data_IF_315549572424
#
_entry.id   IF_315549572424
#
_cell.length_a   1.000
_cell.length_b   1.000
_cell.length_c   1.000
_cell.angle_alpha   90.00
_cell.angle_beta   90.00
_cell.angle_gamma   90.00
#
_symmetry.space_group_name_H-M   'P 1'
#
loop_
_entity.id
_entity.type
_entity.pdbx_description
1 polymer ?
#
# COMPACT_ATOMS: atom_id res chain seq x y z
N UNK A 1 -27.58 26.78 30.61
CA UNK A 1 -26.23 27.11 30.23
C UNK A 1 -25.29 25.97 30.31
N UNK A 2 -25.59 25.02 31.13
CA UNK A 2 -24.47 23.64 30.23
C UNK A 2 -24.03 22.92 29.43
N UNK A 3 -25.85 22.87 28.99
CA UNK A 3 -26.30 21.91 27.48
C UNK A 3 -25.97 23.22 26.35
N UNK A 4 -25.85 24.39 26.57
CA UNK A 4 -25.06 25.57 25.27
C UNK A 4 -24.14 25.24 25.52
N UNK A 5 -23.69 25.40 26.33
CA UNK A 5 -22.33 25.22 26.15
C UNK A 5 -21.22 23.44 25.81
N UNK A 6 -21.96 22.65 26.26
CA UNK A 6 -21.46 21.59 25.78
C UNK A 6 -21.94 21.64 23.98
N UNK A 7 -23.06 22.41 23.14
CA UNK A 7 -23.74 22.45 21.80
C UNK A 7 -22.26 23.17 21.77
N UNK A 8 -22.18 24.24 22.04
CA UNK A 8 -21.01 24.96 21.37
C UNK A 8 -19.87 24.65 21.43
N UNK A 9 -19.56 23.62 22.47
CA UNK A 9 -17.85 22.93 22.36
C UNK A 9 -17.80 21.54 21.05
N UNK A 10 -19.27 21.18 20.91
CA UNK A 10 -19.49 20.34 19.90
C UNK A 10 -19.88 21.21 18.64
N UNK A 11 -20.26 22.45 17.93
CA UNK A 11 -20.05 23.31 17.13
C UNK A 11 -18.49 23.83 16.86
N UNK A 12 -17.71 23.50 17.39
CA UNK A 12 -16.34 23.87 17.36
C UNK A 12 -15.20 23.08 17.03
N UNK A 13 -15.38 21.33 16.70
CA UNK A 13 -14.53 20.92 16.24
C UNK A 13 -14.52 21.01 14.77
N UNK A 14 -13.91 21.87 14.39
CA UNK A 14 -13.45 21.72 12.99
C UNK A 14 -12.93 21.06 12.34
N UNK A 15 -13.65 20.15 11.31
CA UNK A 15 -13.16 19.12 10.82
C UNK A 15 -12.43 18.71 9.79
N UNK A 16 -11.32 17.86 10.23
CA UNK A 16 -9.80 18.23 9.54
C UNK A 16 -10.31 17.53 7.80
N UNK A 17 -9.38 18.02 6.82
CA UNK A 17 -9.67 17.50 5.93
C UNK A 17 -8.21 16.11 6.06
N UNK A 18 -9.00 15.32 4.66
CA UNK A 18 -7.74 13.97 4.71
C UNK A 18 -7.00 14.14 3.47
N UNK A 19 -5.75 14.33 3.46
CA UNK A 19 -5.23 13.37 1.98
C UNK A 19 -4.34 12.44 2.27
N UNK A 20 -4.85 11.28 1.46
CA UNK A 20 -4.92 9.87 1.34
C UNK A 20 -4.30 9.46 0.40
N UNK A 21 -2.67 9.11 0.56
CA UNK A 21 -1.77 8.78 -0.84
C UNK A 21 -1.45 7.42 -0.81
N UNK A 22 -1.60 7.01 -1.58
CA UNK A 22 -1.36 5.57 -1.82
C UNK A 22 -0.21 5.02 -3.52
N UNK A 23 0.61 4.79 -2.68
CA UNK A 23 1.87 3.93 -4.09
C UNK A 23 1.47 2.32 -4.21
N UNK A 24 1.30 2.28 -5.46
CA UNK A 24 1.46 0.73 -5.68
C UNK A 24 2.93 0.16 -5.97
N UNK A 25 2.54 -1.24 -5.25
CA UNK A 25 3.67 -2.07 -5.12
C UNK A 25 5.07 -1.75 -3.98
N UNK A 26 4.43 -0.59 -3.36
CA UNK A 26 5.80 0.46 -2.82
C UNK A 26 6.29 -0.60 -1.54
N UNK A 27 7.18 -1.48 -1.43
CA UNK A 27 8.35 -1.47 0.16
C UNK A 27 8.62 -0.07 0.84
N UNK A 28 9.27 -0.47 2.30
CA UNK A 28 9.59 0.90 2.63
C UNK A 28 11.34 0.44 2.21
N UNK A 29 11.36 0.60 1.24
CA UNK A 29 12.52 1.07 0.68
C UNK A 29 12.81 2.40 0.46
N UNK A 30 13.00 3.09 1.09
CA UNK A 30 13.38 4.91 1.69
C UNK A 30 14.39 5.02 2.39
N UNK A 31 15.00 6.24 2.51
CA UNK A 31 16.28 6.35 3.48
C UNK A 31 15.67 6.91 5.16
N UNK A 32 14.06 6.91 4.83
CA UNK A 32 13.75 7.40 6.23
C UNK A 32 13.22 5.71 6.99
N UNK A 33 13.44 4.88 6.84
CA UNK A 33 13.01 3.82 6.83
C UNK A 33 14.59 3.04 6.95
N UNK A 34 15.70 3.68 6.36
CA UNK A 34 16.76 3.13 6.84
C UNK A 34 17.64 2.92 5.56
N UNK A 35 16.67 2.56 5.08
CA UNK A 35 17.98 2.65 3.23
C UNK A 35 18.59 3.57 2.71
N UNK A 36 20.29 3.37 2.52
CA UNK A 36 21.38 4.08 2.32
C UNK A 36 21.18 4.49 0.93
N UNK A 37 20.71 3.55 -0.08
CA UNK A 37 21.27 3.29 -1.61
C UNK A 37 19.81 4.11 -2.64
N UNK A 38 19.13 4.71 -1.90
CA UNK A 38 18.06 5.38 -2.28
C UNK A 38 18.01 6.59 -2.47
N UNK A 39 17.34 7.35 -3.14
CA UNK A 39 16.94 9.12 -2.84
C UNK A 39 16.06 9.44 -2.76
N UNK A 40 15.04 9.35 -1.48
CA UNK A 40 13.87 9.92 -1.08
C UNK A 40 14.08 11.49 -0.15
N UNK A 41 14.43 11.92 -0.50
CA UNK A 41 14.64 13.70 0.54
C UNK A 41 13.08 14.30 0.89
N UNK A 42 12.43 13.74 0.26
CA UNK A 42 10.44 14.70 0.13
C UNK A 42 9.77 13.32 1.32
N UNK A 43 10.03 12.34 0.80
CA UNK A 43 9.49 11.37 2.19
C UNK A 43 10.36 11.38 3.43
N UNK A 44 11.31 11.70 3.05
CA UNK A 44 12.38 11.83 4.49
C UNK A 44 12.37 12.90 5.21
N UNK A 45 11.92 14.15 4.56
CA UNK A 45 11.65 15.50 5.03
C UNK A 45 10.24 15.35 5.58
N UNK A 46 9.17 14.31 5.32
CA UNK A 46 7.87 14.46 5.60
C UNK A 46 7.65 13.74 6.87
N UNK A 47 8.52 12.25 6.90
CA UNK A 47 8.66 11.63 8.31
C UNK A 47 9.24 12.21 9.39
N UNK A 48 9.96 13.74 9.07
CA UNK A 48 10.28 14.20 10.48
C UNK A 48 9.24 14.62 11.15
N UNK A 49 8.02 15.23 10.40
CA UNK A 49 7.28 15.91 10.58
C UNK A 49 5.53 14.94 11.11
N UNK A 50 6.16 13.63 10.64
CA UNK A 50 4.82 12.24 10.92
C UNK A 50 5.37 11.46 12.07
N UNK A 51 4.26 10.96 12.07
CA UNK A 51 4.65 8.99 13.16
C UNK A 51 4.91 8.43 11.95
N UNK A 52 6.33 8.00 12.12
CA UNK A 52 6.33 6.73 10.57
C UNK A 52 6.58 4.89 11.59
N UNK A 53 5.62 4.43 11.27
CA UNK A 53 5.41 2.81 11.48
C UNK A 53 6.52 1.97 11.12
N UNK A 54 7.17 1.93 11.44
CA UNK A 54 8.48 0.76 10.91
C UNK A 54 8.08 -0.70 10.84
N UNK A 55 6.85 -0.50 11.63
CA UNK A 55 5.89 -2.21 11.38
C UNK A 55 4.63 -2.28 11.09
N UNK A 56 4.68 -1.42 9.59
CA UNK A 56 3.39 -1.62 9.23
C UNK A 56 2.60 -2.73 8.23
N UNK A 57 1.58 -3.17 7.86
CA UNK A 57 1.91 -4.66 6.97
C UNK A 57 0.27 -4.30 6.57
N UNK A 58 0.52 -4.55 4.95
CA UNK A 58 -0.89 -4.70 4.14
C UNK A 58 -1.51 -6.30 4.58
N UNK A 59 -2.42 -6.70 4.48
CA UNK A 59 -3.56 -7.83 4.74
C UNK A 59 -3.41 -8.48 3.43
N UNK A 60 -3.04 -8.15 2.20
CA UNK A 60 -2.93 -9.52 1.38
C UNK A 60 -1.73 -8.79 0.52
N UNK A 61 -0.50 -9.48 0.19
CA UNK A 61 0.26 -8.94 -0.75
C UNK A 61 0.03 -8.94 -1.88
N UNK A 62 -0.95 -8.33 -2.95
CA UNK A 62 -1.45 -8.15 -3.96
C UNK A 62 -2.48 -7.06 -4.20
N UNK A 63 -2.75 -6.28 -5.16
CA UNK A 63 -3.00 -5.01 -5.17
C UNK A 63 -4.76 -4.67 -5.24
N UNK A 64 -5.18 -6.03 -5.93
CA UNK A 64 -6.80 -5.75 -5.75
C UNK A 64 -7.16 -6.29 -4.45
N UNK A 65 -7.00 -7.62 -3.68
CA UNK A 65 -6.95 -7.71 -2.32
C UNK A 65 -6.45 -6.80 -1.26
N UNK A 66 -5.40 -6.19 -1.47
CA UNK A 66 -4.80 -5.10 -0.64
C UNK A 66 -5.96 -3.51 -0.25
N UNK A 67 -6.03 -3.32 -1.43
CA UNK A 67 -6.63 -2.20 -1.86
C UNK A 67 -8.41 -2.31 -1.69
N UNK A 68 -8.62 -3.30 -1.69
CA UNK A 68 -10.14 -3.53 -1.04
C UNK A 68 -10.64 -3.70 0.62
N UNK A 69 -9.37 -4.48 1.47
CA UNK A 69 -9.12 -4.27 2.43
C UNK A 69 -9.00 -2.91 3.01
N UNK A 70 -7.85 -2.09 2.59
CA UNK A 70 -7.88 -1.05 3.39
C UNK A 70 -9.13 -0.23 3.33
N UNK A 71 -9.70 -0.09 2.42
CA UNK A 71 -10.91 0.91 1.92
C UNK A 71 -12.33 0.45 2.54
N UNK A 72 -12.25 -0.93 2.57
CA UNK A 72 -13.29 -1.50 3.25
C UNK A 72 -13.46 -1.05 5.15
N UNK A 73 -11.78 -1.64 5.58
CA UNK A 73 -11.59 -2.34 6.66
C UNK A 73 -11.77 -3.20 6.94
N UNK A 74 -11.94 -4.29 6.32
CA UNK A 74 -12.08 -5.65 6.67
C UNK A 74 -11.06 -6.48 5.99
N UNK A 75 -10.37 -7.76 6.79
CA UNK A 75 -9.59 -8.79 6.58
C UNK A 75 -10.04 -9.65 5.26
N UNK A 76 -9.22 -9.65 4.25
CA UNK A 76 -9.29 -10.94 3.23
C UNK A 76 -10.05 -11.72 3.91
N UNK A 77 -10.75 -13.38 2.53
CA UNK A 77 -10.99 -14.22 3.46
C UNK A 77 -11.24 -14.97 2.62
N UNK A 78 -10.04 -15.67 2.45
CA UNK A 78 -9.94 -17.01 1.15
C UNK A 78 -10.91 -18.79 1.41
N UNK A 79 -11.70 -18.73 0.79
CA UNK A 79 -11.71 -18.36 -0.32
C UNK A 79 -12.70 -17.40 -1.55
N UNK A 80 -13.29 -16.70 -0.40
CA UNK A 80 -14.64 -15.96 -0.67
C UNK A 80 -14.71 -14.11 -0.52
N UNK A 81 -13.47 -13.94 -0.24
CA UNK A 81 -13.36 -12.01 -0.12
C UNK A 81 -12.02 -12.06 -0.51
N UNK A 82 -11.66 -11.18 -1.34
CA UNK A 82 -10.47 -10.42 -1.14
C UNK A 82 -9.50 -11.14 -1.55
N UNK A 83 -9.74 -11.73 -3.01
CA UNK A 83 -8.69 -13.48 -2.90
C UNK A 83 -7.40 -12.81 -3.56
N UNK A 84 -7.40 -11.76 -4.39
CA UNK A 84 -6.70 -12.05 -5.67
C UNK A 84 -6.82 -10.45 -5.78
N UNK A 85 -5.91 -10.06 -7.68
CA UNK A 85 -6.21 -9.03 -8.03
C UNK A 85 -7.55 -8.70 -9.05
N UNK A 86 -8.25 -9.89 -9.00
CA UNK A 86 -9.54 -9.27 -9.68
C UNK A 86 -10.85 -9.25 -8.59
N UNK A 87 -10.54 -9.27 -7.38
CA UNK A 87 -11.77 -9.13 -6.54
C UNK A 87 -12.08 -7.83 -6.46
N UNK A 88 -13.08 -6.99 -6.65
CA UNK A 88 -14.07 -6.05 -6.38
C UNK A 88 -14.74 -5.97 -4.95
N UNK A 89 -14.26 -5.05 -4.15
CA UNK A 89 -15.24 -5.00 -3.02
C UNK A 89 -16.45 -4.77 -2.45
N UNK A 90 -16.99 -4.26 -4.13
CA UNK A 90 -18.56 -3.87 -4.39
C UNK A 90 -19.15 -5.36 -4.81
N UNK A 91 -18.29 -6.65 -5.32
CA UNK A 91 -18.83 -7.99 -5.56
C UNK A 91 -18.51 -8.49 -4.16
N UNK A 92 -17.80 -8.80 -3.87
CA UNK A 92 -17.14 -9.65 -2.26
C UNK A 92 -17.54 -9.02 -1.00
N UNK A 93 -18.21 -8.01 -1.03
CA UNK A 93 -18.36 -7.70 0.03
C UNK A 93 -19.98 -6.27 0.01
N UNK A 94 -20.66 -6.59 -0.87
CA UNK A 94 -21.41 -5.99 -1.47
C UNK A 94 -22.36 -4.73 -0.38
N UNK A 95 -22.49 -5.39 0.46
CA UNK A 95 -23.27 -4.16 1.80
C UNK A 95 -22.13 -3.61 2.62
N UNK A 96 -20.85 -4.22 2.10
CA UNK A 96 -19.56 -3.39 2.94
C UNK A 96 -19.67 -1.79 2.39
N UNK A 97 -20.01 -0.64 3.37
CA UNK A 97 -19.62 0.81 2.86
C UNK A 97 -17.88 1.29 2.56
N UNK A 98 -17.34 1.73 1.99
CA UNK A 98 -16.20 2.00 1.79
C UNK A 98 -15.88 3.28 2.41
N UNK A 99 -14.85 3.49 3.14
CA UNK A 99 -14.57 4.77 3.73
C UNK A 99 -14.62 6.14 3.05
N UNK A 100 -14.73 6.27 1.53
CA UNK A 100 -15.16 7.35 0.52
C UNK A 100 -16.52 7.33 0.90
N UNK A 101 -17.51 6.39 0.56
CA UNK A 101 -18.72 6.27 1.05
C UNK A 101 -19.68 6.94 2.55
N UNK A 102 -18.40 6.37 3.50
CA UNK A 102 -18.68 6.48 4.72
C UNK A 102 -18.79 7.73 5.28
N UNK A 103 -17.63 8.33 4.78
CA UNK A 103 -17.07 10.29 5.00
C UNK A 103 -18.18 11.07 4.15
N UNK A 104 -18.26 10.51 2.79
CA UNK A 104 -19.38 11.49 1.83
C UNK A 104 -21.04 11.28 3.05
N UNK A 105 -21.33 10.44 3.38
CA UNK A 105 -22.37 10.57 4.36
C UNK A 105 -22.28 11.10 5.64
N UNK A 106 -20.82 11.45 6.12
CA UNK A 106 -21.13 12.26 7.03
C UNK A 106 -20.06 13.69 6.11
N UNK A 107 -20.64 14.32 5.59
CA UNK A 107 -20.76 15.64 4.86
C UNK A 107 -18.91 16.22 4.42
N UNK A 108 -18.30 14.80 4.23
CA UNK A 108 -16.98 15.05 3.69
C UNK A 108 -17.46 15.55 1.57
N UNK A 109 -16.37 16.13 0.94
CA UNK A 109 -16.22 15.70 -0.58
C UNK A 109 -15.25 15.01 -0.23
N UNK A 110 -15.42 14.21 -1.26
CA UNK A 110 -14.83 13.18 -1.27
C UNK A 110 -14.37 12.81 -3.19
N UNK A 111 -13.09 12.70 -3.47
CA UNK A 111 -12.18 12.54 -4.53
C UNK A 111 -11.24 11.81 -4.36
N UNK A 112 -11.09 10.85 -6.15
CA UNK A 112 -10.41 9.87 -6.22
C UNK A 112 -9.34 10.31 -7.85
N UNK A 113 -7.97 10.64 -7.30
CA UNK A 113 -7.56 10.81 -8.37
C UNK A 113 -6.49 9.62 -8.28
N UNK A 114 -6.25 8.72 -9.96
CA UNK A 114 -5.22 7.44 -10.24
C UNK A 114 -5.75 7.02 -9.29
N UNK A 115 -5.26 5.61 -9.14
CA UNK A 115 -5.31 4.39 -8.59
C UNK A 115 -5.15 4.26 -6.81
N UNK A 116 -6.44 4.11 -6.72
CA UNK A 116 -7.12 4.09 -5.53
C UNK A 116 -7.61 2.94 -5.13
N UNK A 117 -9.06 2.68 -5.87
CA UNK A 117 -9.25 0.97 -5.93
C UNK A 117 -8.56 0.35 -7.20
N UNK A 118 -8.54 -1.16 -7.14
CA UNK A 118 -7.63 -1.34 -8.27
C UNK A 118 -8.74 -1.55 -9.59
N UNK A 119 -9.94 -1.96 -9.55
CA UNK A 119 -10.65 -1.19 -10.63
C UNK A 119 -11.79 0.28 -10.49
N UNK A 120 -11.22 1.11 -11.59
CA UNK A 120 -11.86 2.13 -11.25
C UNK A 120 -13.49 2.15 -11.28
N UNK A 121 -14.16 1.05 -11.41
CA UNK A 121 -15.93 1.03 -11.17
C UNK A 121 -15.74 0.83 -9.74
N UNK A 122 -14.98 -0.06 -9.51
CA UNK A 122 -15.57 -0.97 -7.76
C UNK A 122 -15.50 0.45 -6.81
N UNK A 123 -17.06 0.07 -6.69
CA UNK A 123 -17.50 1.28 -5.43
C UNK A 123 -17.71 3.16 -6.19
N UNK A 124 -17.68 3.38 -6.90
CA UNK A 124 -17.44 4.31 -7.92
C UNK A 124 -18.30 5.67 -7.85
N UNK A 125 -19.35 5.44 -7.17
CA UNK A 125 -21.21 5.95 -6.79
C UNK A 125 -20.30 6.12 -5.21
N UNK A 126 -19.84 5.56 -4.88
CA UNK A 126 -19.19 5.56 -3.33
C UNK A 126 -18.47 7.23 -3.21
N UNK A 127 -18.46 7.72 -3.96
CA UNK A 127 -17.20 9.11 -4.25
C UNK A 127 -18.04 10.27 -4.31
N UNK A 128 -17.71 10.99 -3.92
CA UNK A 128 -18.77 12.59 -4.56
C UNK A 128 -18.57 13.29 -6.03
N UNK A 129 -17.60 12.40 -6.67
CA UNK A 129 -17.27 12.52 -7.84
C UNK A 129 -17.26 11.10 -8.36
N UNK A 130 -17.13 11.09 -9.90
CA UNK A 130 -17.12 10.13 -10.56
C UNK A 130 -15.14 9.61 -10.55
N UNK A 131 -14.36 8.72 -9.99
CA UNK A 131 -13.19 8.69 -10.05
C UNK A 131 -12.34 8.81 -11.07
N UNK A 132 -11.36 9.28 -10.91
CA UNK A 132 -10.54 9.72 -12.16
C UNK A 132 -9.03 8.84 -12.71
N UNK A 133 -8.91 8.44 -13.25
CA UNK A 133 -7.68 8.15 -14.14
C UNK A 133 -7.10 8.48 -15.12
N UNK A 134 -5.96 8.96 -15.61
CA UNK A 134 -5.64 9.66 -16.49
C UNK A 134 -5.04 8.57 -17.75
N UNK A 135 -5.16 9.16 -18.83
CA UNK A 135 -5.80 8.04 -19.81
C UNK A 135 -4.79 8.41 -20.78
N UNK A 136 -4.13 8.15 -22.44
CA UNK A 136 -3.65 8.80 -22.96
C UNK A 136 -4.46 9.41 -24.02
N UNK A 137 -5.46 8.43 -24.60
CA UNK A 137 -6.44 8.86 -25.59
C UNK A 137 -7.18 9.98 -25.52
N UNK A 138 -7.40 10.26 -24.13
CA UNK A 138 -8.35 11.12 -23.03
C UNK A 138 -9.80 10.66 -22.95
N UNK A 139 -10.05 9.39 -22.83
CA UNK A 139 -11.12 8.86 -22.43
C UNK A 139 -11.02 7.81 -21.30
N UNK A 140 -12.37 8.42 -20.75
CA UNK A 140 -12.12 7.31 -19.02
C UNK A 140 -12.67 6.27 -19.92
N UNK A 141 -11.07 5.20 -19.70
CA UNK A 141 -11.70 4.07 -20.11
C UNK A 141 -12.18 3.08 -19.45
N UNK A 142 -13.05 2.24 -19.11
CA UNK A 142 -13.45 1.33 -18.98
C UNK A 142 -12.49 -0.52 -19.23
N UNK A 143 -12.01 -0.73 -18.22
CA UNK A 143 -11.15 -2.51 -17.91
C UNK A 143 -10.88 -3.03 -19.13
N UNK A 144 -12.34 -2.78 -20.30
CA UNK A 144 -11.68 -3.77 -21.34
C UNK A 144 -10.12 -3.68 -22.20
N UNK A 145 -9.77 -2.90 -21.40
CA UNK A 145 -7.99 -2.78 -22.13
C UNK A 145 -7.31 -2.66 -21.17
N UNK A 146 -7.09 -3.35 -19.59
CA UNK A 146 -6.34 -3.71 -19.36
C UNK A 146 -4.61 -3.33 -19.10
N UNK A 147 -4.28 -2.78 -20.34
CA UNK A 147 -2.96 -2.58 -21.23
C UNK A 147 -2.41 -0.87 -21.33
N UNK A 148 -3.50 -0.51 -21.06
CA UNK A 148 -3.23 0.85 -21.93
C UNK A 148 -3.03 2.05 -20.90
N UNK A 149 -2.64 2.20 -20.10
CA UNK A 149 -2.24 2.78 -18.56
C UNK A 149 -1.02 2.81 -18.57
N UNK A 150 -0.13 1.52 -19.18
CA UNK A 150 1.14 1.25 -19.15
C UNK A 150 1.74 2.20 -20.60
N UNK A 151 2.28 3.30 -20.03
CA UNK A 151 2.80 4.16 -21.32
C UNK A 151 4.09 3.85 -21.32
N UNK A 152 4.73 3.55 -22.47
CA UNK A 152 6.25 3.77 -22.76
C UNK A 152 6.40 4.94 -23.83
N UNK A 153 7.44 6.12 -23.64
CA UNK A 153 7.94 7.11 -23.76
C UNK A 153 9.21 7.07 -24.84
N UNK A 154 9.88 6.27 -24.68
CA UNK A 154 10.78 5.83 -25.12
C UNK A 154 10.54 4.90 -27.06
N UNK A 155 10.98 5.85 -27.64
CA UNK A 155 11.00 5.19 -29.00
C UNK A 155 11.23 3.79 -29.52
N UNK A 156 12.46 3.75 -28.93
CA UNK A 156 13.12 2.26 -28.85
C UNK A 156 11.98 0.89 -27.64
N UNK A 157 11.29 1.48 -26.95
CA UNK A 157 10.72 0.80 -26.57
C UNK A 157 9.45 -0.03 -27.18
N UNK A 158 9.43 0.68 -28.20
CA UNK A 158 7.73 0.14 -28.55
C UNK A 158 8.50 -0.77 -29.74
N UNK A 159 9.44 -0.80 -29.91
CA UNK A 159 10.30 -1.86 -30.69
C UNK A 159 10.02 -3.55 -30.05
N UNK A 160 10.00 -3.36 -28.58
CA UNK A 160 10.12 -4.66 -28.23
C UNK A 160 8.73 -5.36 -26.98
N UNK A 161 8.12 -5.95 -28.18
CA UNK A 161 6.77 -6.46 -27.51
C UNK A 161 7.08 -7.80 -27.17
N UNK A 162 5.88 -8.12 -26.01
CA UNK A 162 5.84 -9.24 -25.49
C UNK A 162 4.90 -9.98 -26.80
N UNK A 163 5.28 -11.12 -27.62
CA UNK A 163 4.09 -11.48 -28.43
C UNK A 163 2.62 -12.35 -28.01
N UNK A 164 2.81 -12.61 -26.58
CA UNK A 164 1.90 -13.15 -25.95
C UNK A 164 0.63 -12.24 -25.21
N UNK A 165 0.91 -10.87 -24.77
CA UNK A 165 0.90 -10.67 -24.11
C UNK A 165 0.04 -8.82 -24.71
N UNK A 166 1.04 -8.32 -25.97
CA UNK A 166 1.14 -7.35 -26.53
C UNK A 166 1.98 -6.24 -25.53
N UNK A 167 2.25 -6.20 -24.22
CA UNK A 167 3.15 -5.63 -23.24
C UNK A 167 4.81 -5.45 -23.87
N UNK A 168 4.91 -4.14 -23.59
CA UNK A 168 6.43 -3.74 -23.91
C UNK A 168 7.54 -4.00 -22.98
N UNK A 169 8.56 -3.43 -23.07
CA UNK A 169 9.76 -3.84 -21.82
C UNK A 169 9.13 -3.90 -20.56
N UNK A 170 9.60 -4.55 -19.59
CA UNK A 170 9.39 -4.37 -18.02
C UNK A 170 9.46 -3.20 -17.28
N UNK A 171 11.03 -2.44 -18.18
CA UNK A 171 11.28 -0.73 -17.82
C UNK A 171 11.59 -0.16 -19.09
N UNK A 172 11.79 1.37 -18.82
CA UNK A 172 12.40 2.27 -19.73
C UNK A 172 12.69 3.60 -19.30
N UNK A 173 13.43 3.90 -19.79
CA UNK A 173 14.00 5.61 -19.19
C UNK A 173 13.83 6.42 -20.42
N UNK A 174 12.84 7.14 -20.40
CA UNK A 174 12.87 8.33 -21.41
C UNK A 174 13.69 10.01 -21.03
N UNK A 175 14.25 10.27 -21.92
CA UNK A 175 14.49 11.99 -21.43
C UNK A 175 13.43 12.90 -21.39
N UNK A 176 12.08 12.87 -20.70
CA UNK A 176 11.18 13.83 -20.55
C UNK A 176 10.93 14.22 -19.46
N UNK A 177 10.15 15.35 -18.89
CA UNK A 177 9.76 16.07 -17.67
C UNK A 177 8.50 14.60 -16.87
N UNK A 178 8.54 15.17 -15.63
CA UNK A 178 7.83 14.65 -14.64
C UNK A 178 6.26 14.47 -14.93
N UNK A 179 5.80 15.48 -15.60
CA UNK A 179 4.65 15.56 -16.38
C UNK A 179 4.16 14.60 -17.38
N UNK A 180 5.18 13.71 -17.79
CA UNK A 180 5.17 13.30 -19.31
C UNK A 180 4.45 11.92 -18.94
N UNK A 181 5.27 10.86 -17.98
CA UNK A 181 4.29 9.38 -17.43
C UNK A 181 2.99 10.14 -16.73
N UNK A 182 2.41 8.75 -16.42
CA UNK A 182 0.51 9.00 -15.77
C UNK A 182 0.40 9.55 -14.45
N UNK A 183 1.68 9.17 -13.54
CA UNK A 183 1.76 9.63 -12.78
C UNK A 183 1.92 11.18 -12.11
N UNK A 184 2.98 11.48 -13.20
CA UNK A 184 2.78 13.28 -13.58
C UNK A 184 1.57 13.86 -13.59
N UNK A 185 0.44 13.25 -14.88
CA UNK A 185 -0.84 13.76 -14.68
C UNK A 185 -1.69 13.46 -13.69
N UNK A 186 -1.23 12.13 -12.81
CA UNK A 186 -2.31 12.04 -11.68
C UNK A 186 -1.97 13.06 -10.66
N UNK A 187 -1.02 13.69 -10.37
CA UNK A 187 -0.24 15.13 -9.21
C UNK A 187 -1.18 16.14 -10.44
N UNK A 188 -0.96 16.49 -11.48
CA UNK A 188 -1.67 17.57 -12.08
C UNK A 188 -2.63 17.74 -11.75
N UNK A 189 -3.89 16.38 -11.53
CA UNK A 189 -5.10 16.19 -11.45
C UNK A 189 -5.03 16.91 -10.10
N UNK A 190 -4.51 16.34 -8.97
CA UNK A 190 -4.53 16.23 -7.70
C UNK A 190 -4.47 17.50 -7.14
N UNK A 191 -3.68 18.44 -7.93
CA UNK A 191 -3.00 19.36 -7.41
C UNK A 191 -4.27 20.93 -7.94
N UNK A 192 -4.85 20.59 -9.08
CA UNK A 192 -5.79 21.15 -9.32
C UNK A 192 -6.72 21.02 -8.03
N UNK A 193 -7.37 19.86 -7.76
CA UNK A 193 -8.62 19.39 -6.94
C UNK A 193 -8.19 20.25 -5.65
N UNK A 194 -6.94 20.00 -5.35
CA UNK A 194 -6.89 20.72 -3.91
C UNK A 194 -6.61 22.22 -3.42
N UNK A 195 -6.27 23.22 -4.75
CA UNK A 195 -6.93 24.23 -4.57
C UNK A 195 -8.32 24.65 -5.29
N UNK A 196 -9.32 23.53 -5.90
CA UNK A 196 -10.62 23.73 -5.78
C UNK A 196 -11.53 23.30 -4.68
N UNK A 197 -10.83 22.40 -4.10
CA UNK A 197 -11.72 21.91 -2.65
C UNK A 197 -11.25 22.79 -1.30
N UNK A 198 -9.82 23.09 -1.63
CA UNK A 198 -9.98 24.52 -0.66
C UNK A 198 -10.43 25.57 -0.79
N UNK A 199 -11.52 25.72 -2.40
CA UNK A 199 -12.08 26.94 -2.30
C UNK A 199 -13.51 26.64 -2.06
N UNK A 200 -13.83 25.57 -2.20
CA UNK A 200 -15.10 24.61 -1.82
C UNK A 200 -15.44 24.95 -0.25
N UNK A 201 -14.87 25.11 0.99
CA UNK A 201 -14.75 25.48 2.06
C UNK A 201 -15.43 24.36 2.82
N UNK A 202 -15.56 23.24 2.30
CA UNK A 202 -15.94 21.95 3.08
C UNK A 202 -15.04 21.06 3.26
N UNK A 203 -14.94 20.10 4.83
CA UNK A 203 -13.71 19.19 4.62
C UNK A 203 -14.03 18.27 3.56
N UNK A 204 -12.84 17.64 3.17
CA UNK A 204 -12.51 17.24 2.02
C UNK A 204 -11.80 15.39 2.33
N UNK A 205 -12.07 14.62 1.55
CA UNK A 205 -11.04 13.51 1.50
C UNK A 205 -10.72 13.46 -0.10
N UNK A 206 -9.74 13.68 -0.02
CA UNK A 206 -8.86 13.96 -1.52
C UNK A 206 -7.75 12.38 -1.70
N UNK A 207 -7.99 11.46 -2.69
CA UNK A 207 -7.66 10.28 -2.33
C UNK A 207 -6.39 10.13 -3.64
N UNK A 208 -5.11 10.40 -3.65
CA UNK A 208 -3.94 10.44 -4.72
C UNK A 208 -3.39 9.10 -4.94
N UNK A 209 -3.82 8.55 -6.29
CA UNK A 209 -3.24 6.98 -6.31
C UNK A 209 -1.71 6.80 -7.28
N UNK A 210 -0.92 6.79 -7.01
CA UNK A 210 0.58 6.82 -7.78
C UNK A 210 0.08 5.04 -8.20
N UNK A 211 0.94 5.26 -9.55
CA UNK A 211 1.23 3.90 -9.93
C UNK A 211 2.00 3.23 -10.23
N UNK A 212 3.16 4.30 -10.02
CA UNK A 212 4.90 3.85 -9.80
C UNK A 212 4.71 3.34 -8.43
N UNK A 213 5.75 2.54 -8.04
CA UNK A 213 6.94 1.40 -8.61
C UNK A 213 6.70 0.48 -9.02
N UNK A 214 4.99 0.50 -9.69
CA UNK A 214 4.71 -0.74 -10.40
C UNK A 214 4.84 -1.12 -11.32
N UNK A 215 5.57 -2.37 -12.29
CA UNK A 215 5.59 -2.51 -13.74
C UNK A 215 4.74 -1.49 -14.33
N UNK A 216 5.14 -1.72 -15.83
CA UNK A 216 6.74 -1.54 -15.93
C UNK A 216 7.03 -0.42 -15.44
N UNK A 217 8.64 -0.88 -14.99
CA UNK A 217 9.65 0.67 -14.28
C UNK A 217 9.77 1.58 -15.12
N UNK A 218 8.48 2.31 -15.32
CA UNK A 218 8.88 3.59 -16.56
C UNK A 218 9.16 5.22 -15.43
N UNK A 219 10.29 5.65 -15.50
CA UNK A 219 10.52 6.91 -14.93
C UNK A 219 11.51 7.71 -15.55
N UNK A 220 10.65 9.03 -15.62
CA UNK A 220 12.22 10.14 -16.59
C UNK A 220 13.18 10.13 -16.04
N UNK A 221 14.79 9.68 -16.94
CA UNK A 221 15.56 9.35 -17.19
C UNK A 221 16.77 10.12 -16.18
N UNK A 222 15.96 11.42 -15.40
CA UNK A 222 17.00 11.75 -14.45
C UNK A 222 17.14 11.28 -13.43
N UNK A 223 16.03 10.23 -13.16
CA UNK A 223 15.89 9.34 -11.87
C UNK A 223 16.81 7.96 -11.93
N UNK A 224 16.35 7.25 -13.13
CA UNK A 224 17.56 6.17 -13.43
C UNK A 224 18.85 6.65 -13.59
N UNK A 225 19.39 7.99 -13.54
CA UNK A 225 20.78 8.90 -13.97
C UNK A 225 21.21 8.46 -12.54
N UNK A 226 20.82 8.63 -11.34
CA UNK A 226 20.88 8.94 -9.67
C UNK A 226 21.21 7.44 -9.07
N UNK A 227 21.31 5.83 -9.76
CA UNK A 227 21.72 4.92 -9.79
C UNK A 227 22.65 4.13 -10.77
N UNK A 228 23.77 4.71 -11.29
CA UNK A 228 24.66 4.25 -12.10
C UNK A 228 25.67 2.32 -11.42
N UNK A 229 24.98 2.52 -10.21
CA UNK A 229 24.69 0.91 -9.32
C UNK A 229 23.91 0.86 -8.30
N UNK A 230 23.62 0.01 -8.14
CA UNK A 230 22.80 -0.16 -6.94
C UNK A 230 23.32 -2.08 -6.41
N UNK A 231 22.93 -2.07 -4.97
CA UNK A 231 23.49 -2.74 -4.26
C UNK A 231 22.92 -4.45 -4.57
N UNK A 232 23.18 -5.48 -4.48
CA UNK A 232 22.51 -6.59 -4.94
C UNK A 232 22.05 -7.05 -3.33
N UNK A 233 20.73 -7.92 -3.61
CA UNK A 233 20.33 -9.16 -2.40
C UNK A 233 21.17 -9.97 -2.09
N UNK A 234 21.91 -9.77 -0.95
CA UNK A 234 22.93 -10.75 -0.24
C UNK A 234 22.14 -12.64 -0.24
N UNK A 235 20.77 -12.81 -0.61
CA UNK A 235 20.30 -13.72 -0.49
C UNK A 235 19.50 -14.06 -1.58
N UNK A 236 20.37 -14.27 -2.78
CA UNK A 236 19.21 -14.50 -3.72
C UNK A 236 19.43 -16.05 -3.96
N UNK A 237 18.99 -17.17 -2.97
CA UNK A 237 18.91 -18.57 -2.76
C UNK A 237 17.12 -18.49 -2.36
N UNK A 238 17.01 -19.61 -2.73
CA UNK A 238 15.39 -20.23 -2.34
C UNK A 238 15.93 -20.31 -1.09
N UNK A 239 14.80 -19.91 0.42
CA UNK A 239 14.91 -20.01 1.70
C UNK A 239 14.75 -21.88 1.63
N UNK A 240 15.97 -22.37 2.58
CA UNK A 240 15.98 -23.69 3.37
C UNK A 240 14.44 -24.17 3.77
N UNK A 241 13.75 -25.33 3.25
CA UNK A 241 12.22 -25.50 3.67
C UNK A 241 11.41 -24.63 3.61
N UNK A 242 11.31 -24.05 2.74
CA UNK A 242 10.19 -23.21 2.25
C UNK A 242 9.50 -24.03 1.58
N UNK A 243 7.88 -23.85 1.94
CA UNK A 243 6.56 -24.83 1.50
C UNK A 243 6.68 -24.30 -0.04
N UNK A 244 5.87 -25.17 -0.66
CA UNK A 244 6.10 -25.11 -2.23
C UNK A 244 4.75 -24.42 -2.51
N UNK A 245 4.01 -23.70 -1.93
CA UNK A 245 3.10 -22.81 -1.71
C UNK A 245 3.54 -21.47 -2.33
N UNK A 246 4.60 -20.95 -1.45
CA UNK A 246 5.68 -20.07 -1.72
C UNK A 246 6.27 -19.57 -2.75
N UNK A 247 5.86 -19.17 -3.89
CA UNK A 247 6.30 -19.07 -5.27
C UNK A 247 6.77 -17.72 -5.75
N UNK A 248 7.88 -17.65 -6.44
CA UNK A 248 7.59 -16.03 -7.26
C UNK A 248 6.88 -16.04 -7.79
N UNK A 249 6.17 -14.35 -8.05
CA UNK A 249 5.17 -14.09 -8.74
C UNK A 249 5.76 -13.78 -10.17
N UNK A 250 4.86 -14.39 -11.08
CA UNK A 250 4.95 -14.13 -12.57
C UNK A 250 4.66 -13.03 -13.45
N UNK A 251 4.25 -12.34 -12.66
CA UNK A 251 3.87 -10.79 -13.32
C UNK A 251 4.84 -10.17 -13.98
N UNK A 252 6.13 -10.33 -13.91
CA UNK A 252 7.14 -9.20 -14.74
C UNK A 252 7.16 -10.02 -15.96
N UNK A 253 6.90 -11.62 -15.94
CA UNK A 253 6.68 -12.20 -17.24
C UNK A 253 5.68 -11.86 -18.63
N UNK A 254 4.74 -11.54 -17.76
CA UNK A 254 3.98 -10.35 -19.30
C UNK A 254 5.02 -9.57 -20.07
N UNK A 255 5.87 -8.80 -19.33
CA UNK A 255 6.38 -8.03 -20.27
C UNK A 255 7.85 -8.51 -21.29
N UNK A 256 7.85 -7.85 -22.11
CA UNK A 256 8.97 -8.00 -22.81
C UNK A 256 10.54 -7.79 -22.19
N UNK A 257 11.24 -8.15 -23.22
CA UNK A 257 12.60 -8.13 -21.82
C UNK A 257 13.14 -8.62 -20.92
N UNK A 258 12.66 -9.77 -20.17
CA UNK A 258 12.50 -10.03 -19.18
C UNK A 258 13.39 -11.34 -19.43
N UNK A 259 14.40 -11.61 -18.57
CA UNK A 259 15.76 -12.65 -18.23
C UNK A 259 15.06 -13.31 -17.37
N UNK A 260 15.71 -14.65 -16.35
CA UNK A 260 15.72 -15.71 -15.58
C UNK A 260 16.11 -14.90 -13.96
N UNK A 261 15.50 -15.64 -12.97
CA UNK A 261 15.92 -14.59 -11.73
C UNK A 261 17.29 -15.03 -10.87
N UNK A 262 18.25 -15.67 -11.92
CA UNK A 262 19.72 -16.11 -12.01
C UNK A 262 20.64 -15.35 -12.53
N UNK A 263 20.02 -14.46 -13.83
CA UNK A 263 20.88 -13.15 -14.61
C UNK A 263 20.81 -11.93 -13.93
N UNK A 264 22.10 -11.89 -13.63
CA UNK A 264 22.71 -10.54 -12.33
C UNK A 264 22.20 -9.29 -13.07
N UNK A 265 22.28 -9.74 -14.53
CA UNK A 265 22.11 -7.92 -14.79
C UNK A 265 20.58 -7.84 -15.10
N UNK A 266 19.65 -8.63 -15.30
CA UNK A 266 18.32 -8.51 -15.30
C UNK A 266 18.15 -7.90 -13.48
N UNK A 267 18.39 -8.60 -12.53
CA UNK A 267 17.86 -8.21 -11.40
C UNK A 267 18.76 -6.83 -10.48
N UNK A 268 19.58 -6.74 -11.29
CA UNK A 268 20.29 -5.08 -11.36
C UNK A 268 19.05 -4.48 -11.90
N UNK A 269 18.95 -3.97 -13.18
CA UNK A 269 18.04 -3.55 -14.42
C UNK A 269 17.15 -3.53 -12.90
N UNK A 270 16.44 -4.36 -12.92
CA UNK A 270 14.75 -4.36 -11.88
C UNK A 270 15.49 -3.84 -10.67
N UNK A 271 15.88 -3.97 -9.40
CA UNK A 271 16.13 -2.96 -8.72
C UNK A 271 16.24 -1.25 -8.84
N UNK A 272 16.96 -1.07 -10.09
CA UNK A 272 17.59 0.14 -10.79
C UNK A 272 16.19 1.24 -10.76
N UNK A 273 15.61 -0.07 -12.09
CA UNK A 273 14.27 0.58 -12.74
C UNK A 273 13.45 0.75 -11.28
N UNK A 274 13.06 0.13 -10.03
CA UNK A 274 12.24 -0.12 -8.95
C UNK A 274 12.63 1.25 -8.37
N UNK A 275 14.17 1.79 -7.88
CA UNK A 275 14.83 2.60 -7.48
C UNK A 275 13.87 4.59 -7.93
N UNK A 276 14.64 3.73 -9.24
CA UNK A 276 14.45 5.28 -10.15
C UNK A 276 12.46 5.65 -9.70
N UNK A 277 12.13 4.49 -10.03
CA UNK A 277 10.37 4.74 -9.82
C UNK A 277 10.12 5.47 -8.61
N UNK A 278 10.80 4.67 -7.66
CA UNK A 278 10.45 5.14 -6.07
C UNK A 278 11.02 6.64 -5.91
N UNK A 279 12.09 7.21 -6.66
CA UNK A 279 12.62 8.23 -6.30
C UNK A 279 11.64 9.62 -7.24
N UNK A 280 11.20 9.08 -8.37
CA UNK A 280 9.88 9.75 -9.24
C UNK A 280 8.80 9.81 -8.29
N UNK A 281 8.27 9.17 -7.90
CA UNK A 281 7.06 9.30 -6.44
C UNK A 281 7.67 10.02 -6.04
N UNK A 282 8.43 9.90 -4.77
CA UNK A 282 9.44 10.52 -3.95
C UNK A 282 9.28 12.38 -4.71
N UNK A 283 9.66 12.78 -5.75
CA UNK A 283 9.88 14.00 -6.11
C UNK A 283 8.24 14.82 -6.81
N UNK A 284 7.02 13.61 -6.73
CA UNK A 284 5.58 14.64 -6.41
C UNK A 284 4.74 14.23 -5.80
N UNK A 285 5.15 13.59 -4.65
CA UNK A 285 4.79 13.63 -3.56
C UNK A 285 5.85 15.31 -2.96
N UNK A 286 6.56 15.23 -3.22
CA UNK A 286 7.41 16.74 -2.40
C UNK A 286 6.47 17.61 -3.45
N UNK A 287 6.08 17.92 -4.08
CA UNK A 287 5.53 18.77 -4.83
C UNK A 287 4.20 19.13 -4.26
N UNK A 288 3.45 17.56 -4.07
CA UNK A 288 2.13 17.55 -3.62
C UNK A 288 2.41 18.58 -1.99
N UNK A 289 3.21 17.95 -1.50
CA UNK A 289 3.37 18.44 0.06
C UNK A 289 3.86 19.75 -0.06
N UNK A 290 4.53 20.87 -0.73
CA UNK A 290 4.74 22.13 -1.27
C UNK A 290 3.24 22.69 -1.70
N UNK A 291 2.41 22.41 -2.70
CA UNK A 291 1.31 22.46 -2.56
C UNK A 291 0.58 23.31 -1.61
N UNK A 292 0.17 21.84 -0.84
CA UNK A 292 -0.61 21.68 0.04
C UNK A 292 -0.24 23.11 1.51
N UNK A 293 1.37 23.16 1.40
CA UNK A 293 1.68 24.31 2.33
C UNK A 293 1.82 25.78 1.78
N UNK A 294 2.13 25.96 0.46
CA UNK A 294 1.61 26.95 0.03
C UNK A 294 0.39 27.59 0.03
N UNK A 295 -0.94 26.60 -0.09
CA UNK A 295 -2.61 26.86 -0.07
C UNK A 295 -2.64 27.12 1.37
N UNK A 296 -2.03 27.34 2.45
CA UNK A 296 -1.92 27.45 4.44
C UNK A 296 -2.71 26.46 4.34
N UNK A 297 -2.96 25.45 3.73
CA UNK A 297 -4.37 23.82 4.08
C UNK A 297 -3.03 22.98 5.10
N UNK A 298 -2.29 23.10 5.56
CA UNK A 298 -1.23 22.11 6.43
C UNK A 298 -1.98 21.86 7.49
N UNK A 299 -2.05 22.65 8.01
CA UNK A 299 -2.29 23.01 9.79
C UNK A 299 -3.94 22.46 9.89
N UNK A 300 -4.95 22.32 9.00
CA UNK A 300 -6.17 21.43 8.41
C UNK A 300 -5.89 20.34 8.31
N UNK A 301 -4.86 19.34 7.74
CA UNK A 301 -5.32 18.55 6.96
C UNK A 301 -4.62 17.14 7.64
N UNK A 302 -5.16 15.85 7.82
CA UNK A 302 -4.29 15.19 7.69
C UNK A 302 -3.52 14.44 6.51
N UNK A 303 -2.57 14.19 6.69
CA UNK A 303 -1.62 13.29 5.25
C UNK A 303 -1.55 11.73 5.60
N UNK A 304 -2.16 10.97 4.92
CA UNK A 304 -1.48 9.29 5.29
C UNK A 304 -0.82 8.98 4.14
N UNK A 305 0.48 8.77 3.96
CA UNK A 305 0.77 8.17 3.20
C UNK A 305 1.70 6.70 2.95
N UNK A 306 1.38 5.48 2.27
CA UNK A 306 1.56 4.03 2.66
C UNK A 306 1.50 3.52 1.41
N UNK A 307 2.34 2.12 0.98
CA UNK A 307 2.50 1.47 -0.28
C UNK A 307 1.44 0.24 0.33
N UNK A 308 0.48 -0.28 -0.95
CA UNK A 308 -0.52 -1.15 -0.77
C UNK A 308 -0.05 -2.27 -0.63
N UNK A 309 0.88 -2.70 -1.13
CA UNK A 309 2.16 -4.02 -0.55
C UNK A 309 3.32 -4.20 -0.75
N UNK A 310 3.97 -5.20 -0.51
CA UNK A 310 5.80 -4.87 -0.42
C UNK A 310 5.95 -5.36 -2.46
N UNK A 311 7.20 -5.59 -2.31
CA UNK A 311 8.00 -6.22 -3.38
C UNK A 311 8.97 -7.18 -3.21
N UNK A 312 9.57 -8.16 -4.08
CA UNK A 312 10.62 -8.97 -3.72
C UNK A 312 11.96 -8.38 -4.88
N UNK A 313 12.80 -7.49 -4.45
CA UNK A 313 14.33 -6.63 -5.75
C UNK A 313 15.27 -7.88 -6.22
N UNK A 314 14.86 -9.14 -5.87
CA UNK A 314 16.02 -10.51 -6.40
C UNK A 314 16.31 -11.33 -4.82
N UNK A 315 15.78 -10.92 -3.59
CA UNK A 315 15.79 -11.39 -2.59
C UNK A 315 15.11 -12.77 -2.58
N UNK A 316 15.62 -14.17 -2.13
CA UNK A 316 14.96 -15.22 -2.19
C UNK A 316 14.95 -15.80 -3.55
N UNK A 317 15.66 -15.04 -4.25
CA UNK A 317 15.57 -15.57 -6.34
C UNK A 317 13.91 -15.27 -6.29
N UNK A 318 13.39 -14.21 -5.86
CA UNK A 318 11.89 -13.81 -6.34
C UNK A 318 11.94 -12.42 -6.81
N UNK A 319 10.81 -12.53 -7.55
CA UNK A 319 11.30 -10.63 -8.28
C UNK A 319 9.53 -10.69 -8.15
N UNK A 320 9.05 -9.72 -7.84
CA UNK A 320 7.10 -9.54 -7.61
C UNK A 320 6.83 -9.48 -5.98
N UNK A 321 5.98 -9.69 -6.02
CA UNK A 321 5.17 -9.78 -5.05
C UNK A 321 4.66 -11.37 -4.78
N UNK A 322 3.33 -11.42 -4.16
CA UNK A 322 2.41 -12.88 -3.88
C UNK A 322 3.08 -13.66 -3.06
N UNK A 323 4.12 -13.46 -2.43
CA UNK A 323 4.24 -14.17 -1.10
C UNK A 323 4.13 -14.11 0.46
N UNK A 324 4.12 -14.80 1.46
CA UNK A 324 3.42 -14.19 2.74
C UNK A 324 4.99 -13.68 3.47
N UNK A 325 5.91 -13.76 2.91
CA UNK A 325 7.39 -12.84 3.31
C UNK A 325 7.27 -11.25 3.89
N UNK A 326 8.12 -10.99 4.58
CA UNK A 326 8.01 -9.69 5.00
C UNK A 326 8.58 -8.92 3.62
N UNK A 327 8.97 -9.18 2.63
CA UNK A 327 9.33 -8.33 1.74
C UNK A 327 7.91 -7.87 1.10
N UNK A 328 6.77 -9.26 0.48
CA UNK A 328 6.15 -8.33 -0.03
C UNK A 328 4.96 -8.21 1.00
N UNK A 329 5.06 -8.45 2.21
CA UNK A 329 3.45 -7.62 3.20
C UNK A 329 4.11 -6.68 3.92
N UNK A 330 5.34 -6.20 4.39
CA UNK A 330 5.57 -5.16 5.19
C UNK A 330 5.60 -3.47 4.08
N UNK A 331 5.09 -2.64 3.96
CA UNK A 331 4.33 -1.06 3.80
C UNK A 331 5.16 0.01 4.35
N UNK A 332 5.82 0.67 3.56
CA UNK A 332 6.02 1.83 4.52
C UNK A 332 4.34 2.47 4.49
N UNK A 333 3.99 3.56 6.33
CA UNK A 333 3.16 3.84 6.49
C UNK A 333 4.04 5.32 7.00
N UNK A 334 3.69 6.34 6.62
CA UNK A 334 3.55 7.46 7.61
C UNK A 334 2.31 8.61 7.68
N UNK A 335 2.06 8.67 8.99
CA UNK A 335 0.99 9.83 9.59
C UNK A 335 1.09 10.63 9.92
N UNK A 336 0.96 12.26 9.30
CA UNK A 336 1.21 13.40 9.73
C UNK A 336 -0.47 13.87 9.91
N UNK A 337 -0.61 13.98 11.44
CA UNK A 337 -1.52 14.80 11.87
C UNK A 337 -1.52 16.19 12.73
N UNK A 338 -2.10 17.54 12.48
CA UNK A 338 -1.49 18.55 12.65
C UNK A 338 -2.09 18.63 14.36
N UNK A 339 -0.74 18.99 15.26
CA UNK A 339 -0.62 19.32 16.32
C UNK A 339 -1.11 17.55 17.25
N UNK A 340 -0.67 16.66 16.32
CA UNK A 340 -0.10 15.74 17.25
C UNK A 340 1.05 15.15 17.26
N UNK A 341 1.66 13.80 17.80
CA UNK A 341 3.03 13.36 17.93
C UNK A 341 3.50 13.21 17.09
N UNK A 342 5.19 13.62 16.72
CA UNK A 342 6.05 12.80 15.26
C UNK A 342 7.02 12.10 15.74
N UNK A 343 7.41 10.98 14.99
CA UNK A 343 8.42 10.03 15.34
C UNK A 343 8.15 8.31 14.56
N UNK A 344 9.30 7.79 15.30
CA UNK A 344 9.00 6.37 14.64
C UNK A 344 8.44 5.59 15.78
N UNK A 345 7.20 4.62 15.16
CA UNK A 345 6.29 3.41 16.09
C UNK A 345 6.86 2.11 15.82
N UNK A 346 7.39 1.39 17.02
CA UNK A 346 7.70 -0.27 16.13
C UNK A 346 6.72 -0.65 16.80
N UNK A 347 5.26 -0.64 16.58
CA UNK A 347 4.27 -1.16 16.86
C UNK A 347 3.84 -1.92 15.68
N UNK A 348 3.32 -3.11 15.86
CA UNK A 348 2.32 -3.58 15.04
C UNK A 348 1.38 -3.31 14.65
N UNK A 349 1.19 -2.45 12.50
CA UNK A 349 0.27 -2.26 12.81
C UNK A 349 -0.51 -2.42 11.32
N UNK A 350 -1.78 -2.79 10.55
CA UNK A 350 -2.24 -3.35 9.43
C UNK A 350 -2.82 -1.93 8.88
N UNK A 351 -3.01 -2.24 7.17
CA UNK A 351 -3.34 -1.42 6.38
C UNK A 351 -5.02 -1.30 6.71
N UNK A 352 -5.63 -2.14 7.06
CA UNK A 352 -7.02 -2.21 7.63
C UNK A 352 -7.53 -1.22 8.95
N UNK A 353 -6.02 -0.58 9.27
CA UNK A 353 -6.29 0.30 10.68
C UNK A 353 -6.77 1.67 10.43
N UNK A 354 -6.09 1.78 9.08
CA UNK A 354 -5.85 3.10 8.25
C UNK A 354 -8.10 3.35 8.26
N UNK A 355 -8.78 2.83 8.21
CA UNK A 355 -10.18 3.58 7.88
C UNK A 355 -10.71 3.87 9.88
N UNK A 356 -10.55 2.97 10.40
CA UNK A 356 -11.23 3.33 11.82
C UNK A 356 -10.17 4.53 12.57
N UNK A 357 -9.30 4.51 11.99
CA UNK A 357 -8.51 5.87 12.09
C UNK A 357 -8.93 7.07 11.50
N UNK A 358 -9.09 7.02 10.62
CA UNK A 358 -9.87 8.27 9.79
C UNK A 358 -11.01 8.98 10.38
N UNK A 359 -11.54 7.65 11.02
CA UNK A 359 -12.93 7.87 11.20
C UNK A 359 -12.47 8.71 12.97
N UNK A 360 -11.82 8.10 13.60
CA UNK A 360 -11.47 8.84 15.18
C UNK A 360 -10.71 10.49 14.87
N UNK A 361 -10.09 10.02 14.52
CA UNK A 361 -9.01 11.42 13.91
C UNK A 361 -10.45 12.97 13.51
N UNK A 362 -10.95 12.29 12.41
CA UNK A 362 -12.22 13.34 12.14
C UNK A 362 -13.44 13.26 13.27
N UNK A 363 -13.62 12.85 14.01
CA UNK A 363 -14.49 12.54 14.87
C UNK A 363 -15.98 12.22 14.39
N UNK A 364 -15.70 11.33 13.48
CA UNK A 364 -16.80 10.76 12.94
C UNK A 364 -16.96 8.78 13.91
N UNK A 365 -18.49 8.60 14.10
CA UNK A 365 -18.54 7.27 14.55
C UNK A 365 -17.97 6.42 13.68
N UNK A 366 -17.07 5.10 13.68
CA UNK A 366 -16.93 4.19 12.85
C UNK A 366 -18.03 3.36 12.63
N UNK A 367 -18.13 2.72 11.73
CA UNK A 367 -19.18 1.24 11.35
C UNK A 367 -18.80 0.32 11.57
N UNK A 368 -18.24 -0.10 13.48
CA UNK A 368 -17.68 -1.44 13.97
C UNK A 368 -18.24 -2.63 13.49
N UNK A 369 -19.27 -2.63 13.17
CA UNK A 369 -19.87 -3.59 12.75
C UNK A 369 -19.27 -4.72 11.64
N UNK A 370 -18.79 -3.03 10.72
CA UNK A 370 -17.56 -4.01 9.40
C UNK A 370 -16.38 -4.25 9.68
N UNK A 371 -15.30 -3.13 10.45
CA UNK A 371 -14.54 -3.06 10.51
C UNK A 371 -13.66 -3.96 11.53
N UNK A 372 -12.70 -4.54 11.01
CA UNK A 372 -11.73 -5.26 11.58
C UNK A 372 -10.72 -4.62 12.35
N UNK A 373 -10.28 -3.54 11.66
CA UNK A 373 -8.86 -2.52 12.20
C UNK A 373 -9.28 -1.88 13.11
N UNK A 374 -8.03 -1.49 13.89
CA UNK A 374 -8.25 -0.54 14.99
C UNK A 374 -8.07 0.28 15.13
N UNK A 375 -8.22 1.37 15.75
CA UNK A 375 -7.74 3.25 15.96
C UNK A 375 -6.57 3.32 15.89
N UNK A 376 -5.37 3.64 15.27
CA UNK A 376 -3.90 4.38 15.75
C UNK A 376 -3.63 5.64 15.99
N UNK A 377 -5.06 5.95 16.70
CA UNK A 377 -5.19 7.42 16.96
C UNK A 377 -3.73 7.14 18.73
N UNK A 378 -4.29 6.43 19.09
CA UNK A 378 -3.65 6.27 20.28
C UNK A 378 -1.65 6.23 20.31
N UNK A 379 -1.26 5.97 19.34
CA UNK A 379 0.45 5.46 18.67
C UNK A 379 0.20 7.19 18.55
N UNK A 380 -0.45 8.21 17.61
CA UNK A 380 -0.51 9.23 16.93
C UNK A 380 -0.25 10.45 17.89
N UNK A 381 -1.15 10.21 18.66
CA UNK A 381 -1.02 10.81 20.20
C UNK A 381 0.81 10.45 21.27
N UNK A 382 1.21 9.13 20.62
CA UNK A 382 2.36 8.48 21.55
C UNK A 382 2.70 7.75 20.98
N UNK A 383 3.49 7.59 19.94
CA UNK A 383 4.28 6.58 19.05
C UNK A 383 4.93 5.38 20.00
N UNK A 384 5.41 5.67 21.32
CA UNK A 384 5.45 4.69 21.87
C UNK A 384 5.05 3.56 22.67
N UNK A 385 3.23 3.91 22.31
CA UNK A 385 2.02 2.80 22.70
C UNK A 385 1.87 2.07 21.17
N UNK A 386 1.36 0.83 21.89
CA UNK A 386 0.97 -0.02 21.11
C UNK A 386 -0.74 -0.47 21.00
N UNK A 387 -1.48 -0.77 19.92
CA UNK A 387 -2.51 -1.09 19.92
C UNK A 387 -3.15 -2.48 19.81
N UNK A 388 -2.12 -2.91 19.03
CA UNK A 388 -1.93 -4.72 18.91
C UNK A 388 -1.01 -5.81 18.60
N UNK A 389 -0.79 -6.57 18.78
CA UNK A 389 0.58 -7.20 18.95
C UNK A 389 0.78 -8.12 17.78
N UNK A 390 -0.08 -8.30 17.24
CA UNK A 390 -0.01 -9.54 15.66
C UNK A 390 -0.36 -8.60 14.30
N UNK A 391 0.16 -8.95 13.53
CA UNK A 391 -0.57 -8.62 12.03
C UNK A 391 -1.30 -9.55 11.62
N UNK A 392 -2.27 -9.56 11.05
CA UNK A 392 -2.96 -10.89 9.91
C UNK A 392 -2.86 -10.44 8.39
N UNK A 393 -2.38 -11.47 7.53
CA UNK A 393 -1.97 -11.54 6.18
C UNK A 393 -2.69 -12.45 5.44
N UNK A 394 -3.14 -12.34 4.65
CA UNK A 394 -3.72 -13.90 3.61
C UNK A 394 -3.39 -13.94 2.51
N UNK A 395 -2.94 -14.92 1.66
CA UNK A 395 -2.59 -15.41 0.48
C UNK A 395 -2.69 -16.65 -0.04
N UNK A 396 -3.82 -16.70 -1.15
CA UNK A 396 -3.87 -17.89 -1.64
C UNK A 396 -3.87 -19.58 -0.63
N UNK A 397 -5.13 -19.48 0.37
CA UNK A 397 -5.39 -20.29 0.61
C UNK A 397 -4.12 -20.26 1.97
N UNK A 398 -2.89 -19.58 2.50
CA UNK A 398 -2.18 -19.51 3.30
C UNK A 398 -2.46 -18.18 4.36
N UNK A 399 -2.68 -18.69 5.26
CA UNK A 399 -3.20 -17.61 6.74
C UNK A 399 -1.47 -17.33 7.23
N UNK A 400 -1.50 -15.78 7.47
CA UNK A 400 -0.04 -15.41 8.44
C UNK A 400 -0.82 -14.82 9.05
N UNK A 401 0.44 -14.53 10.03
CA UNK A 401 0.23 -14.15 11.28
C UNK A 401 1.70 -13.64 11.62
N UNK A 402 1.93 -12.43 11.64
CA UNK A 402 3.30 -11.89 12.57
C UNK A 402 3.21 -10.81 13.40
N UNK A 403 3.86 -10.88 14.49
CA UNK A 403 4.57 -10.62 15.58
C UNK A 403 5.80 -10.08 15.57
N UNK A 404 6.21 -8.62 16.32
CA UNK A 404 7.61 -8.10 16.44
C UNK A 404 8.74 -9.39 16.43
N UNK A 405 8.59 -10.33 16.63
CA UNK A 405 10.14 -11.24 16.32
C UNK A 405 9.69 -12.60 15.56
N UNK A 406 8.31 -13.43 15.48
CA UNK A 406 7.89 -14.07 14.44
C UNK A 406 7.07 -13.89 12.99
N UNK A 407 7.30 -14.18 12.13
CA UNK A 407 6.43 -14.56 10.77
C UNK A 407 6.39 -15.98 10.31
N UNK A 408 4.99 -16.36 11.09
CA UNK A 408 4.31 -17.67 10.59
C UNK A 408 3.26 -17.80 10.08
N UNK A 409 3.37 -18.40 8.94
CA UNK A 409 2.17 -18.78 7.83
C UNK A 409 1.60 -20.60 7.91
N UNK A 410 0.42 -20.71 7.78
CA UNK A 410 0.15 -21.92 7.89
C UNK A 410 -0.65 -22.17 6.52
N UNK A 411 -1.25 -22.81 5.61
CA UNK A 411 -2.02 -23.31 4.61
C UNK A 411 -2.86 -24.57 5.41
N UNK A 412 -3.86 -24.15 5.15
CA UNK A 412 -5.00 -25.26 5.62
C UNK A 412 -5.43 -26.50 4.54
N UNK A 413 -4.94 -26.35 3.71
CA UNK A 413 -5.47 -27.17 2.33
C UNK A 413 -4.41 -28.57 2.51
N UNK A 414 -2.85 -28.05 2.37
CA UNK A 414 -1.90 -29.07 2.64
C UNK A 414 -1.11 -29.49 4.10
N UNK A 415 -1.29 -28.77 4.76
CA UNK A 415 -0.85 -28.41 6.26
C UNK A 415 0.45 -28.16 6.30
N UNK A 416 0.87 -27.38 5.19
CA UNK A 416 2.33 -27.01 5.00
C UNK A 416 1.80 -25.81 6.55
N UNK A 417 3.67 -25.20 7.02
CA UNK A 417 3.69 -24.43 7.83
C UNK A 417 5.11 -23.48 7.10
N UNK A 418 4.96 -22.25 7.38
CA UNK A 418 6.05 -21.49 7.85
C UNK A 418 6.51 -20.96 9.15
N UNK A 419 7.69 -20.77 9.30
CA UNK A 419 8.25 -19.93 10.60
C UNK A 419 9.58 -18.83 10.10
N UNK A 420 9.18 -17.75 10.68
CA UNK A 420 10.98 -17.61 10.62
C UNK A 420 10.74 -16.65 11.99
N UNK A 421 12.07 -16.73 12.51
CA UNK A 421 12.70 -15.93 13.95
C UNK A 421 13.54 -14.61 13.31
N UNK A 422 13.42 -13.64 13.59
CA UNK A 422 13.52 -12.11 12.92
C UNK A 422 14.45 -11.78 14.35
N UNK A 423 14.62 -12.57 15.14
CA UNK A 423 15.95 -12.29 16.01
C UNK A 423 17.37 -13.09 15.58
N UNK A 424 17.25 -14.28 14.91
CA UNK A 424 18.14 -14.94 14.69
C UNK A 424 18.24 -15.19 12.96
N UNK A 425 17.22 -14.81 12.33
CA UNK A 425 17.07 -14.63 10.86
C UNK A 425 16.18 -13.63 10.11
N UNK A 426 16.41 -12.32 10.39
CA UNK A 426 16.11 -10.88 10.00
C UNK A 426 15.68 -11.70 8.51
N UNK A 427 16.65 -11.65 7.62
CA UNK A 427 16.39 -11.90 5.91
C UNK A 427 15.17 -13.54 6.25
N UNK A 428 15.10 -14.06 6.94
CA UNK A 428 13.99 -14.98 6.07
C UNK A 428 14.55 -16.15 5.32
N UNK A 429 15.90 -16.66 5.85
CA UNK A 429 16.79 -17.42 4.74
C UNK A 429 16.54 -19.07 5.14
N UNK A 430 15.47 -19.32 6.29
CA UNK A 430 15.55 -20.59 6.90
C UNK A 430 14.17 -20.79 7.56
N UNK A 431 13.36 -21.35 6.91
CA UNK A 431 12.13 -21.91 7.37
C UNK A 431 12.20 -22.67 8.68
N UNK A 432 12.22 -22.69 9.96
CA UNK A 432 12.20 -23.38 11.42
C UNK A 432 11.45 -23.62 11.91
N UNK A 433 9.90 -23.78 11.31
CA UNK A 433 8.56 -24.68 11.48
C UNK A 433 8.59 -26.14 12.18
N UNK A 434 9.54 -26.66 10.91
CA UNK A 434 9.93 -28.10 11.66
C UNK A 434 11.37 -28.16 12.76
N UNK A 435 11.28 -27.06 12.99
CA UNK A 435 12.31 -27.32 14.44
C UNK A 435 11.80 -28.01 15.81
N UNK A 436 12.15 -28.98 16.32
CA UNK A 436 11.65 -29.45 17.94
C UNK A 436 11.48 -28.16 19.11
N UNK A 437 12.62 -27.36 18.67
CA UNK A 437 12.92 -25.82 19.62
C UNK A 437 11.74 -25.35 19.39
N UNK A 438 11.27 -25.46 18.23
CA UNK A 438 10.51 -24.15 17.84
C UNK A 438 9.05 -24.35 18.02
N UNK A 439 8.45 -26.05 18.29
CA UNK A 439 7.21 -26.08 18.41
C UNK A 439 6.25 -25.43 19.21
N UNK A 440 6.68 -24.82 20.53
CA UNK A 440 5.87 -24.04 21.71
C UNK A 440 5.58 -23.01 20.40
N UNK A 441 6.82 -22.56 19.69
CA UNK A 441 5.89 -20.95 18.99
C UNK A 441 4.90 -21.08 18.30
N UNK A 442 5.26 -22.29 17.12
CA UNK A 442 4.43 -22.57 16.09
C UNK A 442 2.87 -23.56 16.91
N UNK A 443 3.07 -23.88 17.73
CA UNK A 443 1.41 -24.00 17.97
C UNK A 443 0.78 -22.59 18.59
N UNK A 444 1.52 -21.97 19.80
CA UNK A 444 1.22 -20.33 20.19
C UNK A 444 0.63 -19.84 18.87
N UNK A 445 1.29 -19.54 17.92
CA UNK A 445 0.95 -18.50 16.56
C UNK A 445 -0.45 -19.22 15.96
N UNK A 446 0.08 -20.60 15.81
CA UNK A 446 -1.39 -21.07 15.07
C UNK A 446 -2.32 -21.10 16.48
N UNK A 447 -2.56 -21.44 17.31
CA UNK A 447 -3.76 -20.79 18.24
C UNK A 447 -4.15 -19.64 18.15
N UNK A 448 -3.37 -18.14 17.90
CA UNK A 448 -3.55 -17.20 17.88
C UNK A 448 -4.07 -16.89 16.86
N UNK A 449 -3.72 -16.97 15.65
CA UNK A 449 -4.23 -17.09 14.12
C UNK A 449 -5.38 -17.52 13.89
N UNK A 450 -5.81 -18.60 14.86
CA UNK A 450 -7.59 -18.99 14.98
C UNK A 450 -7.98 -18.35 15.67
N UNK A 451 -7.77 -16.97 16.83
CA UNK A 451 -8.72 -16.39 17.47
C UNK A 451 -9.01 -14.78 16.41
N UNK A 452 -7.61 -14.79 15.82
CA UNK A 452 -7.58 -13.39 14.41
C UNK A 452 -8.71 -13.62 13.75
N UNK A 453 -8.94 -15.17 13.15
CA UNK A 453 -10.01 -15.39 12.01
C UNK A 453 -11.56 -16.08 13.03
N UNK A 454 -11.63 -16.26 14.07
CA UNK A 454 -12.88 -16.36 14.92
C UNK A 454 -13.77 -14.87 14.86
N UNK A 455 -12.38 -14.08 15.05
CA UNK A 455 -13.16 -12.46 15.48
C UNK A 455 -13.16 -11.69 14.22
N UNK A 456 -12.34 -11.94 12.89
CA UNK A 456 -12.89 -11.32 11.58
C UNK A 456 -13.84 -12.22 10.78
N UNK A 457 -14.21 -13.09 10.91
CA UNK A 457 -15.04 -14.10 10.16
C UNK A 457 -16.64 -14.24 10.76
N UNK A 458 -16.58 -13.55 12.08
CA UNK A 458 -17.70 -14.14 13.05
C UNK A 458 -18.88 -12.83 12.57
N UNK A 459 -18.43 -12.16 11.49
CA UNK A 459 -19.75 -11.37 11.36
C UNK A 459 -20.26 -11.89 9.93
N UNK A 460 -21.14 -12.57 9.91
CA UNK A 460 -21.77 -12.78 8.17
C UNK A 460 -22.55 -11.93 7.67
N UNK A 461 -21.16 -11.59 6.84
CA UNK A 461 -21.76 -11.05 5.45
C UNK A 461 -21.85 -12.02 4.12
N UNK A 462 -23.08 -12.67 5.03
CA UNK A 462 -23.96 -13.39 3.91
C UNK A 462 -24.81 -12.52 2.90
N UNK A 463 -24.35 -12.95 1.94
CA UNK A 463 -25.71 -12.88 0.79
C UNK A 463 -26.95 -13.67 1.46
#
# INVERSE_FOLDING_TARGET
MQAAEANAKAANKKHMNVLFIMADDLRPEMGCYGVKDIHTPNFDRFAKGAVLFDNAFCNAPVSGASRASVLTGMYPNYPTRFIDYTCKASVDAPDAIPISGWLTSHGYHTVSNGKIMHHIEDHADSWSEAPWRWHPDGYDVYWAEYNRWELWLNSESGKHINPRTMRGPFCESADVPDSAYDDGHVLAKTLVDLCRLRDMGKPFFLACGFWKPHLPFCAPKKYWDMYPSVPMAANQYRPTGLPPEVQNSGEINAYACVSTPDDQEFLRLVKTGYYACVSYVDALFGQLMDELDRLGMADNTIVIVFGDHGWNLGEHGFVGKHTLMTTSTRVPLMIRVPGMAKGVSKSMVELVDIYPTICDLCGIDAPVQQLDGKSLTPILRNPSRSVKREVYVQWQGGDNLQDNRFNYAEWQKSGNTMLFDHNADRDENANVSGNADYAPTVNRMSKEMKKVKKFAFRKKWTK
#
